data_IF_397093874445
#
_entry.id   IF_397093874445
#
_cell.length_a   1.000
_cell.length_b   1.000
_cell.length_c   1.000
_cell.angle_alpha   90.00
_cell.angle_beta   90.00
_cell.angle_gamma   90.00
#
_symmetry.space_group_name_H-M   'P 1'
#
loop_
_entity.id
_entity.type
_entity.pdbx_description
1 polymer ?
#
# COMPACT_ATOMS: atom_id res chain seq x y z
N UNK A 1 -16.79 -13.21 -10.33
CA UNK A 1 -15.38 -12.90 -9.16
C UNK A 1 -15.50 -13.08 -7.57
N UNK A 2 -15.53 -13.72 -6.85
CA UNK A 2 -15.99 -13.94 -5.77
C UNK A 2 -14.65 -13.20 -4.77
N UNK A 3 -14.91 -12.07 -3.64
CA UNK A 3 -14.33 -12.10 -2.63
C UNK A 3 -13.64 -12.97 -1.82
N UNK A 4 -12.50 -12.93 -0.79
CA UNK A 4 -11.86 -13.58 0.16
C UNK A 4 -13.00 -13.21 1.20
N UNK A 5 -13.61 -14.53 1.22
CA UNK A 5 -14.61 -14.90 3.04
C UNK A 5 -13.76 -14.68 3.92
N UNK A 6 -13.99 -14.50 5.33
CA UNK A 6 -13.21 -13.80 6.46
C UNK A 6 -12.64 -15.54 6.93
N UNK A 7 -13.24 -16.72 6.80
CA UNK A 7 -12.51 -18.07 7.07
C UNK A 7 -11.25 -18.17 6.20
N UNK A 8 -11.19 -17.70 4.58
CA UNK A 8 -9.92 -17.47 3.76
C UNK A 8 -9.18 -16.53 4.26
N UNK A 9 -9.21 -15.47 4.64
CA UNK A 9 -8.63 -14.37 5.33
C UNK A 9 -7.67 -15.00 6.44
N UNK A 10 -8.57 -15.30 7.82
CA UNK A 10 -8.11 -16.05 8.38
C UNK A 10 -7.46 -17.15 8.57
N UNK A 11 -7.07 -17.94 7.62
CA UNK A 11 -6.23 -19.31 7.37
C UNK A 11 -5.32 -18.46 6.64
N UNK A 12 -5.10 -17.74 5.89
CA UNK A 12 -3.91 -16.39 5.10
C UNK A 12 -3.03 -15.84 6.51
N UNK A 13 -3.82 -15.52 8.06
CA UNK A 13 -3.35 -14.72 8.40
C UNK A 13 -1.94 -15.09 9.34
N UNK A 14 -1.77 -16.80 9.24
CA UNK A 14 -0.58 -17.27 9.59
C UNK A 14 0.78 -16.73 8.73
N UNK A 15 0.67 -16.77 7.32
CA UNK A 15 1.51 -16.48 6.72
C UNK A 15 2.22 -14.72 7.00
N UNK A 16 1.30 -13.63 7.13
CA UNK A 16 1.22 -12.56 7.41
C UNK A 16 2.28 -12.43 8.60
N UNK A 17 1.46 -12.61 9.80
CA UNK A 17 2.67 -12.75 10.91
C UNK A 17 3.82 -13.60 10.81
N UNK A 18 4.27 -14.30 9.54
CA UNK A 18 5.77 -14.77 9.95
C UNK A 18 6.64 -13.76 8.89
N UNK A 19 5.67 -12.44 8.62
CA UNK A 19 6.62 -11.24 7.72
C UNK A 19 7.94 -11.13 8.39
N UNK A 20 9.41 -10.70 8.37
CA UNK A 20 10.20 -10.52 8.28
C UNK A 20 10.04 -9.25 9.49
N UNK A 21 10.82 -9.40 10.45
CA UNK A 21 10.77 -8.34 11.50
C UNK A 21 11.71 -7.25 11.17
N UNK A 22 12.88 -7.87 10.23
CA UNK A 22 13.79 -6.20 9.78
C UNK A 22 14.16 -7.06 8.63
N UNK A 23 14.97 -6.18 7.81
CA UNK A 23 15.50 -6.90 6.60
C UNK A 23 14.64 -7.35 5.38
N UNK A 24 13.27 -7.05 5.32
CA UNK A 24 12.63 -7.25 4.53
C UNK A 24 12.11 -6.57 3.25
N UNK A 25 11.87 -6.66 2.23
CA UNK A 25 11.92 -6.09 1.01
C UNK A 25 11.20 -5.29 -0.01
N UNK A 26 11.07 -4.39 -0.82
CA UNK A 26 10.46 -3.65 -1.66
C UNK A 26 9.56 -4.58 -2.51
N UNK A 27 8.33 -4.99 -1.97
CA UNK A 27 7.79 -5.91 -3.40
C UNK A 27 6.81 -4.76 -4.65
N UNK A 28 6.53 -4.10 -4.03
CA UNK A 28 5.51 -2.96 -5.12
C UNK A 28 5.45 -1.76 -4.59
N UNK A 29 5.91 -0.77 -6.04
CA UNK A 29 5.93 0.33 -5.70
C UNK A 29 4.18 0.53 -6.77
N UNK A 30 3.31 1.36 -6.12
CA UNK A 30 2.36 1.95 -7.22
C UNK A 30 2.08 3.98 -6.81
N UNK A 31 2.30 4.39 -8.22
CA UNK A 31 1.68 5.70 -8.00
C UNK A 31 0.15 6.08 -8.74
N UNK A 32 -0.29 7.03 -7.98
CA UNK A 32 -1.13 7.71 -7.89
C UNK A 32 -1.40 8.87 -8.55
N UNK A 33 -1.33 9.22 -9.97
CA UNK A 33 -1.48 10.44 -10.63
C UNK A 33 -2.42 11.23 -10.78
N UNK A 34 -3.77 10.39 -10.50
CA UNK A 34 -4.99 10.91 -10.95
C UNK A 34 -6.09 10.00 -9.76
N UNK A 35 -7.06 10.74 -9.38
CA UNK A 35 -8.33 9.93 -8.94
C UNK A 35 -8.05 8.56 -9.69
N UNK A 36 -8.30 7.33 -9.07
CA UNK A 36 -9.15 6.22 -10.24
C UNK A 36 -7.55 5.86 -11.08
N UNK A 37 -6.86 6.31 -11.20
CA UNK A 37 -5.38 5.75 -11.90
C UNK A 37 -4.37 5.26 -10.81
N UNK A 38 -3.91 4.19 -10.87
CA UNK A 38 -2.63 3.29 -10.51
C UNK A 38 -1.45 3.14 -11.25
N UNK A 39 -0.23 3.57 -11.46
CA UNK A 39 0.95 3.09 -12.44
C UNK A 39 1.92 2.06 -11.29
N UNK A 40 2.24 1.26 -11.66
CA UNK A 40 3.25 -0.22 -11.23
C UNK A 40 4.46 0.64 -12.14
N UNK A 41 5.43 0.74 -10.82
CA UNK A 41 6.64 0.95 -11.32
C UNK A 41 7.69 0.14 -10.89
N UNK A 42 8.81 0.35 -11.73
CA UNK A 42 9.78 -0.75 -10.76
C UNK A 42 10.72 0.17 -10.17
N UNK A 43 10.89 1.43 -10.26
CA UNK A 43 11.66 2.65 -9.40
C UNK A 43 10.82 3.57 -9.32
N UNK A 44 11.19 4.54 -8.15
CA UNK A 44 10.59 5.69 -8.26
C UNK A 44 11.62 6.89 -7.42
N UNK A 45 11.13 7.90 -7.21
CA UNK A 45 11.49 9.01 -6.03
C UNK A 45 11.04 9.16 -5.46
N UNK A 46 11.44 8.92 -4.01
CA UNK A 46 11.00 9.49 -2.89
C UNK A 46 11.58 11.39 -2.31
N UNK A 47 10.24 11.93 -2.25
CA UNK A 47 10.89 13.43 -2.20
C UNK A 47 10.13 13.50 -0.44
N UNK A 48 10.80 14.52 0.45
CA UNK A 48 10.27 15.11 1.42
C UNK A 48 9.10 16.00 1.32
N UNK A 49 9.01 17.12 0.18
CA UNK A 49 8.19 17.73 0.14
C UNK A 49 6.44 17.04 -0.82
N UNK A 50 7.57 16.37 -2.09
CA UNK A 50 6.38 15.99 -2.59
C UNK A 50 5.87 14.63 -2.20
N UNK A 51 6.75 13.46 -1.76
CA UNK A 51 6.33 12.29 -0.96
C UNK A 51 6.64 11.35 -2.40
N UNK A 52 5.90 10.12 -2.76
CA UNK A 52 6.39 9.50 -4.06
C UNK A 52 5.85 10.21 -5.31
N UNK A 53 7.06 10.93 -5.81
CA UNK A 53 7.50 12.06 -7.48
C UNK A 53 6.45 11.63 -8.38
N UNK A 54 5.30 12.72 -8.36
CA UNK A 54 3.94 12.25 -9.79
C UNK A 54 2.94 11.56 -8.60
N UNK A 55 3.09 11.29 -7.67
CA UNK A 55 1.73 10.92 -6.88
C UNK A 55 1.04 12.65 -6.44
N UNK A 56 -0.07 11.83 -6.33
CA UNK A 56 -0.99 13.33 -6.08
C UNK A 56 -1.25 13.56 -4.81
N UNK A 57 -0.69 12.69 -3.83
CA UNK A 57 -0.85 13.05 -2.53
C UNK A 57 -0.42 14.68 -2.23
N UNK A 58 0.41 15.08 -2.85
CA UNK A 58 1.16 16.91 -2.44
C UNK A 58 -0.15 17.82 -3.33
N UNK A 59 -1.07 17.33 -4.11
CA UNK A 59 -2.22 17.76 -4.80
C UNK A 59 -3.63 17.87 -4.11
N UNK A 60 -3.73 16.56 -3.10
CA UNK A 60 -5.03 16.56 -3.21
C UNK A 60 -5.35 16.83 -2.14
N UNK A 61 -6.82 17.39 -1.37
CA UNK A 61 -7.42 17.95 -0.64
C UNK A 61 -7.35 17.10 0.80
N UNK A 62 -6.89 16.83 1.93
CA UNK A 62 -7.23 16.17 3.24
C UNK A 62 -8.16 17.00 3.41
N UNK A 63 -9.46 15.93 3.90
CA UNK A 63 -10.50 16.63 5.46
C UNK A 63 -9.71 16.22 6.84
N UNK A 64 -8.84 15.97 6.72
CA UNK A 64 -8.15 16.26 8.38
C UNK A 64 -7.52 17.05 8.63
N UNK A 65 -7.28 18.27 8.03
CA UNK A 65 -6.20 19.68 8.06
C UNK A 65 -7.53 20.83 7.96
N UNK A 66 -7.12 21.46 8.68
CA UNK A 66 -8.08 22.88 8.73
C UNK A 66 -7.98 23.36 7.57
N UNK A 67 -6.48 24.05 6.67
CA UNK A 67 -6.70 24.44 5.74
C UNK A 67 -7.23 23.29 4.39
N UNK A 68 -7.88 22.36 4.53
CA UNK A 68 -7.84 21.43 3.66
C UNK A 68 -6.66 20.78 2.80
N UNK A 69 -4.96 21.47 3.36
CA UNK A 69 -3.77 20.99 2.97
C UNK A 69 -3.21 19.01 2.97
N UNK A 70 -2.52 18.59 2.24
CA UNK A 70 -2.49 17.21 2.24
C UNK A 70 -1.81 17.26 3.63
N UNK A 71 -2.17 16.16 4.02
CA UNK A 71 -1.85 15.78 5.91
C UNK A 71 -0.46 15.63 5.65
N UNK A 72 0.72 15.86 6.65
CA UNK A 72 1.72 15.52 6.22
C UNK A 72 2.22 14.36 6.89
N UNK A 73 1.29 13.88 7.79
CA UNK A 73 1.80 12.77 8.50
C UNK A 73 1.13 11.33 7.36
N UNK A 74 0.60 11.61 6.43
CA UNK A 74 -0.16 10.64 5.40
C UNK A 74 0.83 10.99 4.09
N UNK A 75 1.43 11.59 3.68
CA UNK A 75 2.67 11.44 2.82
C UNK A 75 2.39 10.20 1.92
N UNK A 76 3.09 8.87 2.82
CA UNK A 76 3.34 7.81 2.28
C UNK A 76 1.98 6.45 2.58
N UNK A 77 1.36 5.97 2.05
CA UNK A 77 0.59 5.01 2.68
C UNK A 77 1.29 3.67 2.11
N UNK A 78 1.65 2.79 2.86
CA UNK A 78 2.65 2.09 3.44
C UNK A 78 1.57 0.43 3.38
N UNK A 79 1.53 -0.73 2.91
CA UNK A 79 0.78 -1.63 2.85
C UNK A 79 1.69 -2.99 3.38
N UNK A 80 1.79 -3.81 3.85
CA UNK A 80 2.53 -5.46 4.06
C UNK A 80 2.06 -5.72 2.74
N UNK A 81 3.03 -6.73 1.74
CA UNK A 81 3.10 -7.20 0.94
C UNK A 81 2.25 -8.87 0.86
N UNK A 82 1.99 -9.21 1.68
CA UNK A 82 1.55 -10.47 2.03
C UNK A 82 -0.18 -10.21 2.35
N UNK A 83 -0.38 -9.33 3.29
CA UNK A 83 -1.43 -8.64 2.96
C UNK A 83 -2.76 -8.37 2.05
N UNK A 84 -1.20 -7.66 0.95
CA UNK A 84 -2.15 -7.10 0.05
C UNK A 84 -2.33 -8.48 -1.16
N UNK A 85 -1.50 -9.13 -1.48
CA UNK A 85 -1.20 -10.70 -1.98
C UNK A 85 -3.19 -11.54 -1.12
N UNK A 86 -3.09 -11.60 -0.07
CA UNK A 86 -4.06 -12.20 0.59
C UNK A 86 -5.22 -11.57 0.38
N UNK A 87 -5.65 -10.03 0.51
CA UNK A 87 -7.30 -9.72 0.03
C UNK A 87 -7.38 -9.24 -1.07
N UNK A 88 -6.35 -9.45 -2.37
CA UNK A 88 -6.45 -9.40 -3.13
C UNK A 88 -6.88 -10.22 -4.06
N UNK A 89 -6.30 -11.84 -3.49
CA UNK A 89 -7.10 -13.08 -4.00
C UNK A 89 -5.89 -13.25 -5.17
N UNK A 90 -6.22 -14.43 -6.07
CA UNK A 90 -5.92 -14.85 -7.12
C UNK A 90 -5.48 -13.72 -8.34
N UNK A 91 -4.90 -13.90 -9.20
CA UNK A 91 -4.95 -13.17 -10.66
C UNK A 91 -6.29 -12.92 -11.10
N UNK A 92 -7.05 -11.98 -11.48
CA UNK A 92 -8.73 -11.92 -11.95
C UNK A 92 -8.35 -12.15 -13.69
N UNK A 93 -8.73 -13.49 -14.16
CA UNK A 93 -8.69 -12.96 -15.71
C UNK A 93 -9.19 -11.79 -16.44
N UNK A 94 -8.70 -11.60 -17.70
CA UNK A 94 -9.21 -10.43 -18.31
C UNK A 94 -10.91 -10.84 -18.69
N UNK A 95 -11.82 -9.69 -18.37
CA UNK A 95 -12.67 -9.57 -18.44
C UNK A 95 -13.81 -9.83 -17.17
N UNK A 96 -13.26 -10.50 -16.45
CA UNK A 96 -13.66 -10.87 -14.63
C UNK A 96 -13.96 -9.95 -13.65
N UNK A 97 -14.02 -8.39 -14.33
CA UNK A 97 -14.04 -7.21 -13.35
C UNK A 97 -14.95 -7.17 -12.00
N UNK A 98 -14.49 -6.86 -11.00
CA UNK A 98 -15.65 -6.24 -10.14
C UNK A 98 -16.06 -4.78 -10.59
N UNK A 99 -17.28 -4.23 -10.12
CA UNK A 99 -17.32 -3.00 -10.20
C UNK A 99 -16.27 -1.69 -9.79
N UNK A 100 -15.83 -2.54 -8.44
CA UNK A 100 -14.69 -1.69 -7.62
C UNK A 100 -13.08 -1.41 -8.71
N UNK A 101 -13.00 -2.80 -9.16
CA UNK A 101 -11.88 -2.94 -10.29
C UNK A 101 -12.11 -2.46 -10.99
N UNK A 102 -13.30 -1.76 -11.78
CA UNK A 102 -13.67 -1.27 -13.16
C UNK A 102 -12.98 0.54 -12.92
N UNK A 103 -13.69 1.18 -12.06
CA UNK A 103 -13.58 2.21 -10.93
C UNK A 103 -11.62 2.51 -11.29
N UNK A 104 -11.30 1.81 -11.44
CA UNK A 104 -9.87 1.79 -11.21
C UNK A 104 -8.48 1.52 -12.53
N UNK A 105 -8.04 2.49 -13.14
CA UNK A 105 -7.29 2.39 -14.14
C UNK A 105 -5.77 2.09 -13.41
N UNK A 106 -5.33 0.66 -14.23
CA UNK A 106 -4.33 -0.11 -13.50
C UNK A 106 -3.56 -0.13 -15.04
N UNK A 107 -1.91 0.56 -15.09
CA UNK A 107 -0.85 0.74 -16.05
C UNK A 107 0.25 0.61 -15.54
N UNK A 108 0.79 -0.52 -16.33
CA UNK A 108 2.59 -0.52 -16.24
C UNK A 108 3.49 0.19 -16.60
N UNK A 109 4.07 1.39 -15.97
CA UNK A 109 4.83 2.18 -16.71
C UNK A 109 6.31 1.97 -17.23
N UNK A 110 6.74 2.31 -18.77
CA UNK A 110 7.97 1.43 -19.37
C UNK A 110 7.17 0.36 -20.23
N UNK A 111 6.04 -0.73 -20.09
CA UNK A 111 5.78 -1.56 -21.06
C UNK A 111 4.71 -0.68 -22.09
N UNK A 112 5.35 -0.40 -22.87
CA UNK A 112 4.33 -0.17 -24.06
C UNK A 112 3.26 -0.41 -24.33
N UNK A 113 2.59 -0.57 -25.87
CA UNK A 113 0.89 -0.15 -25.90
C UNK A 113 0.50 -1.99 -25.78
N UNK A 114 1.59 -3.08 -25.36
CA UNK A 114 1.02 -4.32 -24.44
C UNK A 114 0.35 -4.39 -22.98
N UNK A 115 0.39 -3.33 -22.51
CA UNK A 115 -0.10 -2.77 -20.99
C UNK A 115 -1.70 -3.13 -20.82
N UNK A 116 -2.69 -2.85 -21.96
CA UNK A 116 -4.15 -2.81 -22.09
C UNK A 116 -4.55 -4.28 -21.71
N UNK A 117 -3.45 -5.57 -21.88
CA UNK A 117 -4.19 -6.96 -21.84
C UNK A 117 -3.59 -7.46 -20.87
N UNK A 118 -2.55 -6.99 -19.52
CA UNK A 118 -2.04 -7.86 -18.78
C UNK A 118 -3.23 -8.21 -17.65
N UNK A 119 -3.68 -8.82 -16.55
CA UNK A 119 -4.76 -9.42 -15.56
C UNK A 119 -4.22 -7.87 -15.15
N UNK A 120 -5.13 -7.53 -14.35
CA UNK A 120 -5.01 -6.05 -13.08
C UNK A 120 -4.20 -7.70 -11.65
N UNK A 121 -3.25 -6.74 -12.07
CA UNK A 121 -2.71 -6.77 -10.37
C UNK A 121 -3.55 -6.30 -9.20
N UNK A 122 -4.10 -6.70 -8.69
CA UNK A 122 -6.03 -6.67 -7.64
C UNK A 122 -4.70 -5.81 -6.21
N UNK A 123 -3.86 -6.14 -6.10
CA UNK A 123 -2.83 -5.94 -4.67
C UNK A 123 -2.93 -4.04 -5.13
N UNK A 124 -2.69 -3.67 -6.36
CA UNK A 124 -2.63 -2.03 -6.63
C UNK A 124 -3.87 -1.68 -6.24
N UNK A 125 -5.03 -2.39 -5.80
CA UNK A 125 -6.46 -1.61 -6.13
C UNK A 125 -6.57 -1.50 -4.55
N UNK A 126 -5.56 -1.41 -3.75
CA UNK A 126 -5.26 -1.28 -2.03
C UNK A 126 -5.24 0.49 -1.87
N UNK A 127 -4.62 0.99 -2.90
CA UNK A 127 -4.17 2.54 -3.10
C UNK A 127 -3.29 2.92 -2.07
N UNK A 128 -2.45 2.03 -1.74
CA UNK A 128 -0.93 2.47 -1.01
C UNK A 128 0.06 2.50 -2.09
N UNK A 129 1.02 3.49 -1.81
CA UNK A 129 2.15 3.54 -2.84
C UNK A 129 3.16 2.58 -2.50
N UNK A 130 3.45 2.33 -1.34
CA UNK A 130 4.83 1.51 -1.14
C UNK A 130 4.43 -0.16 -0.46
N UNK A 131 4.53 -1.29 -0.75
CA UNK A 131 4.27 -2.77 -0.18
C UNK A 131 5.64 -3.40 -0.02
N UNK A 132 5.47 -3.53 1.33
CA UNK A 132 7.06 -4.22 2.18
C UNK A 132 6.49 -5.55 2.49
N UNK A 133 7.19 -6.44 2.18
CA UNK A 133 7.46 -7.75 2.88
C UNK A 133 8.23 -7.53 4.23
N UNK A 134 7.61 -6.95 5.47
CA UNK A 134 7.97 -6.61 6.59
C UNK A 134 7.05 -6.56 7.24
N UNK A 135 7.26 -6.99 8.58
CA UNK A 135 6.12 -7.27 9.58
C UNK A 135 6.27 -5.26 9.95
N UNK A 136 4.67 -4.97 9.65
CA UNK A 136 4.18 -3.43 9.82
C UNK A 136 3.35 -3.40 11.24
N UNK A 137 3.30 -4.22 12.12
CA UNK A 137 2.91 -4.32 13.49
C UNK A 137 3.26 -3.17 14.26
N UNK A 138 1.91 -2.87 15.35
CA UNK A 138 2.43 -1.84 15.79
C UNK A 138 3.41 -1.59 17.20
N UNK A 139 3.40 -3.25 17.31
CA UNK A 139 4.85 -4.17 18.01
C UNK A 139 6.27 -3.88 17.77
N UNK A 140 6.75 -4.13 16.20
CA UNK A 140 7.68 -4.08 15.25
C UNK A 140 7.68 -2.38 15.01
N UNK A 141 6.76 -1.55 14.52
CA UNK A 141 7.43 -0.53 13.94
C UNK A 141 6.35 0.90 14.47
N UNK A 142 6.55 0.99 16.06
CA UNK A 142 5.87 2.19 16.24
C UNK A 142 6.33 2.93 15.66
N UNK A 143 5.34 4.12 16.02
CA UNK A 143 5.61 5.84 15.25
C UNK A 143 6.85 6.14 16.11
N UNK A 144 7.34 6.91 15.05
CA UNK A 144 8.76 7.56 14.77
C UNK A 144 9.58 6.56 14.59
N UNK A 145 9.72 4.92 14.38
CA UNK A 145 10.49 4.27 13.56
C UNK A 145 10.77 4.54 12.85
N UNK A 146 12.20 4.54 12.22
CA UNK A 146 12.66 5.23 10.55
C UNK A 146 13.12 3.97 9.48
N UNK A 147 13.23 3.07 8.58
CA UNK A 147 13.36 2.68 7.60
C UNK A 147 14.09 3.36 6.49
N UNK A 148 15.34 2.60 6.25
CA UNK A 148 15.88 2.33 5.08
C UNK A 148 15.38 2.12 3.95
N UNK A 149 15.29 2.42 2.93
CA UNK A 149 14.93 2.08 1.60
C UNK A 149 14.87 2.05 0.70
N UNK A 150 16.12 2.00 -0.21
CA UNK A 150 16.81 2.07 -1.04
C UNK A 150 17.90 3.61 -1.03
N UNK A 151 18.13 4.27 -1.39
CA UNK A 151 18.69 5.14 -0.80
C UNK A 151 17.81 6.81 -0.11
N UNK A 152 16.34 6.31 0.24
CA UNK A 152 15.70 7.11 0.72
C UNK A 152 15.48 6.43 2.47
N UNK A 153 14.79 7.30 3.42
CA UNK A 153 14.64 6.97 4.27
C UNK A 153 13.43 7.74 4.74
N UNK A 154 11.98 6.66 5.00
CA UNK A 154 10.89 6.86 5.47
C UNK A 154 10.59 7.06 7.29
N UNK A 155 10.10 7.80 7.72
CA UNK A 155 9.36 7.50 8.94
C UNK A 155 8.06 6.96 9.37
N UNK A 156 7.53 6.05 10.15
CA UNK A 156 6.29 5.54 10.55
C UNK A 156 5.72 6.99 11.41
N UNK A 157 4.87 6.93 11.00
CA UNK A 157 3.91 7.83 11.33
C UNK A 157 2.66 7.68 12.51
N UNK A 158 2.40 8.37 13.34
CA UNK A 158 1.26 8.16 14.77
C UNK A 158 -0.06 8.28 13.84
N UNK A 159 -0.29 8.67 12.78
CA UNK A 159 -1.63 8.65 11.93
C UNK A 159 -2.38 7.64 11.83
N UNK A 160 -3.26 7.01 12.33
CA UNK A 160 -3.94 5.53 11.50
C UNK A 160 -4.41 5.41 10.50
N UNK A 161 -4.01 4.03 10.28
CA UNK A 161 -4.58 3.93 8.10
C UNK A 161 -5.08 2.53 8.43
N UNK A 162 -6.30 3.27 8.15
CA UNK A 162 -7.33 1.69 8.41
C UNK A 162 -8.49 2.09 6.98
N UNK A 163 -8.94 0.58 6.93
CA UNK A 163 -9.83 0.52 5.87
C UNK A 163 -11.27 1.47 5.67
N UNK A 164 -11.66 1.81 4.38
CA UNK A 164 -12.84 2.37 4.15
C UNK A 164 -13.34 2.08 3.67
N UNK A 165 -14.52 2.68 2.76
CA UNK A 165 -15.67 2.27 2.03
C UNK A 165 -15.19 2.13 0.88
N UNK A 166 -14.02 2.76 0.00
CA UNK A 166 -13.30 2.17 -1.11
C UNK A 166 -12.39 1.07 -0.81
N UNK A 167 -12.07 0.45 0.20
CA UNK A 167 -11.55 -0.71 0.35
C UNK A 167 -12.18 -1.61 0.21
N UNK A 168 -13.60 -1.77 1.20
CA UNK A 168 -14.76 -2.53 1.14
C UNK A 168 -15.41 -2.79 -0.41
N UNK A 169 -15.22 -1.32 -1.31
CA UNK A 169 -15.80 -1.88 -2.49
C UNK A 169 -14.80 -2.83 -3.07
N UNK A 170 -13.70 -2.90 -3.34
CA UNK A 170 -12.43 -3.52 -3.95
C UNK A 170 -12.41 -5.15 -3.49
N UNK A 171 -12.29 -4.88 -2.16
CA UNK A 171 -11.76 -6.64 -1.86
C UNK A 171 -13.09 -6.91 -0.97
N UNK A 172 -14.23 -6.30 -0.45
CA UNK A 172 -15.76 -7.22 -0.33
C UNK A 172 -15.19 -6.55 1.18
N UNK A 173 -16.73 -6.64 2.14
CA UNK A 173 -16.72 -6.52 3.14
C UNK A 173 -16.39 -6.89 4.40
N UNK A 174 -15.82 -8.35 4.33
CA UNK A 174 -15.14 -9.19 5.16
C UNK A 174 -13.76 -9.02 4.92
N UNK A 175 -13.32 -8.55 3.96
CA UNK A 175 -11.84 -7.94 4.04
C UNK A 175 -11.66 -6.47 4.49
N UNK A 176 -12.68 -5.92 4.31
CA UNK A 176 -12.94 -4.10 5.55
C UNK A 176 -12.89 -4.87 6.79
N UNK A 177 -13.81 -6.08 7.45
CA UNK A 177 -13.97 -6.25 8.65
C UNK A 177 -12.61 -6.77 9.26
N UNK A 178 -11.70 -7.61 8.30
CA UNK A 178 -10.92 -8.47 8.56
C UNK A 178 -9.71 -6.87 9.48
N UNK A 179 -9.11 -5.96 7.83
CA UNK A 179 -8.07 -5.41 8.32
C UNK A 179 -8.18 -4.39 9.46
N UNK A 180 -9.61 -4.04 9.92
CA UNK A 180 -10.44 -3.13 11.24
C UNK A 180 -10.55 -3.88 12.32
N UNK A 181 -10.32 -4.90 12.17
CA UNK A 181 -10.79 -5.63 14.07
C UNK A 181 -9.68 -5.34 14.36
N UNK A 182 -9.85 -5.23 16.18
CA UNK A 182 -8.89 -4.88 17.07
C UNK A 182 -7.36 -6.27 16.79
N UNK A 183 -7.38 -7.07 16.37
CA UNK A 183 -6.07 -7.59 15.91
C UNK A 183 -5.25 -6.93 14.31
N UNK A 184 -6.26 -6.69 13.92
CA UNK A 184 -6.17 -6.42 12.65
C UNK A 184 -5.30 -4.66 12.64
N UNK A 185 -6.19 -4.15 13.52
CA UNK A 185 -5.85 -2.53 13.92
C UNK A 185 -4.23 -2.83 14.19
N UNK A 186 -3.52 -3.78 15.55
CA UNK A 186 -2.39 -3.96 16.40
C UNK A 186 -1.47 -4.44 15.13
N UNK A 187 -2.12 -5.39 14.35
CA UNK A 187 -0.98 -5.76 13.29
C UNK A 187 -0.68 -4.91 11.95
N UNK A 188 -1.56 -3.81 12.33
CA UNK A 188 -1.70 -2.87 10.98
C UNK A 188 -1.79 -3.81 9.52
N UNK A 189 -3.09 -4.82 9.51
CA UNK A 189 -3.73 -5.05 8.27
C UNK A 189 -3.49 -4.23 6.93
N UNK A 190 -4.38 -2.87 7.22
CA UNK A 190 -4.68 -2.12 6.22
C UNK A 190 -3.43 -1.57 6.20
N UNK A 191 -2.32 -1.18 7.10
CA UNK A 191 -0.90 -0.87 6.43
C UNK A 191 -0.92 0.14 7.48
N UNK A 192 0.36 1.04 7.07
CA UNK A 192 0.57 2.48 8.06
C UNK A 192 0.65 3.70 7.23
N UNK A 193 0.90 4.64 7.75
CA UNK A 193 1.17 6.22 7.36
C UNK A 193 2.73 6.46 7.36
N UNK A 194 3.78 7.06 6.47
CA UNK A 194 4.39 7.30 6.85
C UNK A 194 4.85 8.41 6.51
N UNK A 195 6.15 9.30 6.64
CA UNK A 195 6.71 10.22 5.45
C UNK A 195 8.03 10.00 5.11
N UNK A 196 8.53 10.81 4.35
CA UNK A 196 10.07 10.83 3.49
C UNK A 196 10.43 12.28 4.26
N UNK A 197 11.56 11.25 5.18
CA UNK A 197 12.48 12.07 6.19
C UNK A 197 14.03 12.73 5.23
N UNK A 198 14.40 11.58 4.16
CA UNK A 198 15.86 11.65 3.64
C UNK A 198 15.24 11.27 1.88
N UNK A 199 15.53 11.66 0.94
CA UNK A 199 14.97 11.84 -0.29
C UNK A 199 15.91 10.83 -1.11
N UNK A 200 15.12 10.13 -2.08
CA UNK A 200 16.24 9.41 -2.56
C UNK A 200 15.25 8.77 -3.43
N UNK A 201 16.04 7.11 -4.23
CA UNK A 201 15.77 6.54 -5.15
C UNK A 201 14.93 5.21 -4.81
N UNK A 202 13.74 4.46 -4.62
CA UNK A 202 13.80 3.34 -4.50
C UNK A 202 13.23 2.42 -5.31
N UNK A 203 13.35 1.25 -5.78
CA UNK A 203 13.66 0.18 -6.41
C UNK A 203 12.92 -0.94 -5.86
N UNK A 204 11.66 -1.57 -6.62
CA UNK A 204 11.33 -3.10 -6.51
C UNK A 204 12.48 -4.06 -5.97
N UNK A 205 12.47 -5.10 -4.92
CA UNK A 205 13.49 -5.81 -4.78
C UNK A 205 14.54 -5.10 -3.39
N UNK A 206 14.39 -4.04 -3.51
CA UNK A 206 15.73 -2.92 -2.51
C UNK A 206 15.00 -3.79 -0.79
N UNK A 207 15.97 -3.63 0.19
CA UNK A 207 15.97 -4.05 1.43
C UNK A 207 15.21 -3.01 2.33
N UNK A 208 14.60 -3.11 3.07
CA UNK A 208 13.93 -2.65 3.89
C UNK A 208 14.12 -2.55 5.25
N UNK A 209 15.22 -1.61 5.73
CA UNK A 209 15.57 -1.94 7.45
C UNK A 209 15.24 -0.75 8.08
N UNK A 210 15.53 -0.77 9.67
CA UNK A 210 15.41 -0.11 10.70
C UNK A 210 16.69 0.69 10.34
N UNK A 211 16.59 1.67 10.68
CA UNK A 211 17.68 2.80 10.89
C UNK A 211 17.84 2.35 12.44
N UNK A 212 19.73 1.91 12.64
CA UNK A 212 19.64 1.66 14.06
C UNK A 212 19.49 2.97 15.21
#
# INVERSE_FOLDING_TARGET
MTYRSRAQLDAGLADVVHSPLDQGRLALIVRRPASGVREVLAEAVLDPTLGLVGDNWSVRPSSQTPDRSPHPDMQLNVMNARVAALVAGPPTPLGDKTAGDRAVGVYAVGNGPMADHLPIDRRTLAGDQLYLDLDLSEANLPAGTRLYLGSAIIEVTAQPHTGCGKFSARYGVDALRFVNSTSGRRLRLRGLNARVIVGGTVRVGDVVAKVG
#
